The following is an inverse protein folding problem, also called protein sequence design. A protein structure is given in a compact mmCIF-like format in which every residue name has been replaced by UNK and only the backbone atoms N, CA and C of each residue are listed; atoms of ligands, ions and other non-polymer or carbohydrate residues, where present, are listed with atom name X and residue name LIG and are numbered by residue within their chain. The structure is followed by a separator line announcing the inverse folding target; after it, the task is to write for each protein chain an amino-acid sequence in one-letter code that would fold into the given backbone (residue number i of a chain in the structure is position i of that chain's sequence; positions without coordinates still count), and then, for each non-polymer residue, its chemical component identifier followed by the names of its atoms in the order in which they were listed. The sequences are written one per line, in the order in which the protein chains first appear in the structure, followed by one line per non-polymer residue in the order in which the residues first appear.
data_IF_074187054063
#
_entry.id   IF_074187054063
#
_cell.length_a   1.000
_cell.length_b   1.000
_cell.length_c   1.000
_cell.angle_alpha   90.00
_cell.angle_beta   90.00
_cell.angle_gamma   90.00
#
_symmetry.space_group_name_H-M   'P 1'
#
loop_
_entity.id
_entity.type
_entity.pdbx_description
1 polymer ?
#
# COMPACT_ATOMS: atom_id res chain seq x y z
N UNK A 1 28.35 -13.81 14.50
CA UNK A 1 26.98 -13.68 15.13
C UNK A 1 26.30 -11.58 15.14
N UNK A 2 25.44 -11.84 14.27
CA UNK A 2 24.96 -9.78 14.55
C UNK A 2 23.57 -10.17 14.58
N UNK A 3 23.22 -9.27 16.01
CA UNK A 3 21.93 -9.28 16.39
C UNK A 3 21.85 -7.54 16.01
N UNK A 4 21.15 -7.72 15.38
CA UNK A 4 20.22 -6.10 15.05
C UNK A 4 18.41 -6.31 15.26
N UNK A 5 18.27 -5.81 16.57
CA UNK A 5 17.07 -5.72 16.86
C UNK A 5 15.90 -5.06 15.79
N UNK A 6 15.36 -5.58 15.25
CA UNK A 6 14.23 -5.05 14.38
C UNK A 6 13.14 -3.75 14.90
N UNK A 7 13.11 -2.65 14.31
CA UNK A 7 12.93 -1.74 15.24
C UNK A 7 11.22 -1.65 14.71
N UNK A 8 10.59 -2.65 13.64
CA UNK A 8 9.11 -2.66 13.97
C UNK A 8 8.08 -2.76 14.47
N UNK A 9 8.16 -2.11 15.63
CA UNK A 9 7.37 -2.00 16.66
C UNK A 9 5.99 -2.55 16.11
N UNK A 10 5.72 -3.66 16.97
CA UNK A 10 4.25 -4.44 16.91
C UNK A 10 3.33 -3.86 16.35
N UNK A 11 2.66 -3.24 15.60
CA UNK A 11 1.47 -2.79 15.33
C UNK A 11 0.15 -3.03 15.71
N UNK A 12 0.05 -4.50 15.78
CA UNK A 12 -0.76 -5.32 16.76
C UNK A 12 -0.62 -5.53 18.16
N UNK A 13 0.32 -4.94 18.83
CA UNK A 13 0.61 -5.42 20.12
C UNK A 13 0.38 -4.44 21.13
N UNK A 14 -0.41 -4.73 22.08
CA UNK A 14 -0.77 -3.56 23.10
C UNK A 14 1.02 -3.59 24.05
N UNK A 15 0.93 -2.55 24.35
CA UNK A 15 2.26 -2.23 25.52
C UNK A 15 2.29 -3.00 26.66
N UNK A 16 3.47 -3.52 27.25
CA UNK A 16 3.93 -2.93 28.52
C UNK A 16 5.70 -3.08 28.52
N UNK A 17 5.86 -2.99 29.56
CA UNK A 17 6.91 -2.94 30.38
C UNK A 17 8.21 -2.06 30.11
N UNK A 18 9.16 -0.96 30.27
CA UNK A 18 9.52 -1.03 31.20
C UNK A 18 11.30 -0.66 30.99
N UNK A 19 12.05 0.31 30.58
CA UNK A 19 13.15 0.58 31.21
C UNK A 19 14.71 -0.06 31.03
N UNK A 20 15.50 0.71 30.51
CA UNK A 20 16.48 0.82 31.14
C UNK A 20 17.51 2.02 30.40
N UNK A 21 18.18 2.99 31.22
CA UNK A 21 19.36 3.58 30.82
C UNK A 21 20.78 3.15 30.91
N UNK A 22 21.20 3.44 29.82
CA UNK A 22 22.99 3.43 29.89
C UNK A 22 23.79 4.13 29.22
N UNK A 23 24.47 5.04 29.59
CA UNK A 23 25.62 5.76 28.81
C UNK A 23 26.78 5.73 28.45
N UNK A 24 27.74 6.06 27.71
CA UNK A 24 28.95 5.89 28.18
C UNK A 24 30.05 5.84 26.84
N UNK A 25 30.09 7.25 26.40
CA UNK A 25 31.64 7.44 26.09
C UNK A 25 32.30 6.93 24.99
N UNK A 26 32.43 7.78 23.81
CA UNK A 26 33.78 8.09 22.71
C UNK A 26 35.04 7.26 23.47
N UNK A 27 35.97 7.00 21.91
CA UNK A 27 37.25 6.81 21.92
C UNK A 27 37.37 7.33 20.37
N UNK A 28 38.42 7.94 20.00
CA UNK A 28 38.89 8.14 18.55
C UNK A 28 40.70 7.00 18.58
N UNK A 29 40.97 6.72 17.59
CA UNK A 29 42.63 6.56 16.91
C UNK A 29 42.28 5.83 15.76
N UNK A 30 42.50 6.33 14.13
CA UNK A 30 43.84 6.37 13.75
C UNK A 30 44.86 5.54 13.56
N UNK A 31 45.60 5.62 11.82
CA UNK A 31 46.13 5.08 11.62
C UNK A 31 46.31 3.40 10.46
N UNK A 32 46.93 3.41 9.12
CA UNK A 32 47.59 4.24 8.68
C UNK A 32 47.31 3.65 7.39
N UNK A 33 48.23 4.04 6.14
CA UNK A 33 48.50 4.02 4.98
C UNK A 33 48.82 2.70 4.30
N UNK A 34 48.47 2.10 3.05
CA UNK A 34 49.25 1.17 1.95
C UNK A 34 48.55 1.28 0.72
N UNK A 35 49.92 1.55 -0.01
CA UNK A 35 49.98 1.56 -1.46
C UNK A 35 49.45 0.94 -2.24
N UNK A 36 48.69 0.78 -3.39
CA UNK A 36 49.51 0.81 -4.68
C UNK A 36 48.64 1.18 -6.23
N UNK A 37 48.76 1.54 -6.82
CA UNK A 37 48.48 1.96 -7.96
C UNK A 37 48.40 0.94 -9.09
N UNK A 38 47.53 0.90 -9.98
CA UNK A 38 46.74 -0.27 -10.99
C UNK A 38 46.36 0.62 -12.51
N UNK A 39 46.34 0.39 -13.52
CA UNK A 39 46.29 1.15 -14.59
C UNK A 39 44.99 1.52 -14.93
N UNK A 40 45.47 2.80 -15.46
CA UNK A 40 43.42 2.84 -16.57
C UNK A 40 43.45 2.53 -17.61
N UNK A 41 43.11 1.01 -18.10
CA UNK A 41 42.42 1.49 -19.39
C UNK A 41 41.36 1.59 -20.16
N UNK A 42 41.15 2.34 -21.08
CA UNK A 42 39.94 2.84 -21.52
C UNK A 42 38.94 2.11 -22.01
N UNK A 43 38.20 1.14 -21.18
CA UNK A 43 37.09 0.56 -21.83
C UNK A 43 35.97 1.08 -22.51
N UNK A 44 35.91 0.93 -23.59
CA UNK A 44 34.67 1.54 -24.49
C UNK A 44 33.41 1.28 -24.18
N UNK A 45 32.85 2.33 -24.21
CA UNK A 45 31.62 2.96 -23.61
C UNK A 45 30.13 2.12 -24.88
N UNK A 46 30.17 0.99 -24.73
CA UNK A 46 28.72 0.08 -25.03
C UNK A 46 27.33 0.87 -24.34
N UNK A 47 26.82 1.45 -25.24
CA UNK A 47 26.06 1.85 -24.75
C UNK A 47 24.83 1.10 -23.74
N UNK A 48 25.20 2.14 -22.48
CA UNK A 48 23.90 1.66 -21.10
C UNK A 48 22.44 1.89 -21.47
N UNK A 49 21.70 0.77 -21.86
CA UNK A 49 20.39 0.30 -21.95
C UNK A 49 19.99 1.33 -21.42
N UNK A 50 18.73 2.25 -21.47
CA UNK A 50 17.84 3.18 -21.29
C UNK A 50 17.43 2.48 -19.50
N UNK A 51 17.50 2.98 -18.62
CA UNK A 51 16.70 2.52 -17.59
C UNK A 51 14.92 2.59 -18.11
N UNK A 52 14.45 1.69 -17.39
CA UNK A 52 13.12 1.48 -17.54
C UNK A 52 12.21 2.61 -17.12
N UNK A 53 11.58 3.49 -18.41
CA UNK A 53 10.94 4.66 -18.29
C UNK A 53 9.91 4.30 -17.14
N UNK A 54 10.56 5.10 -16.12
CA UNK A 54 9.55 5.19 -14.49
C UNK A 54 7.53 5.47 -15.45
N UNK A 55 6.75 5.18 -14.93
CA UNK A 55 5.43 5.43 -15.00
C UNK A 55 5.32 6.44 -14.91
N UNK A 56 5.26 7.41 -15.40
CA UNK A 56 5.00 9.01 -15.28
C UNK A 56 3.96 9.22 -14.30
N UNK A 57 4.26 9.32 -13.21
CA UNK A 57 3.57 9.69 -11.52
C UNK A 57 3.40 11.05 -11.59
N UNK A 58 1.83 10.96 -11.40
CA UNK A 58 1.59 12.63 -11.15
C UNK A 58 1.00 12.05 -10.26
N UNK A 59 1.16 13.08 -8.69
CA UNK A 59 0.09 13.01 -7.81
C UNK A 59 -1.28 13.97 -7.96
N UNK A 60 -2.01 13.27 -7.09
CA UNK A 60 -3.20 14.51 -7.24
C UNK A 60 -2.98 15.70 -5.94
N UNK A 61 -4.06 16.81 -6.81
CA UNK A 61 -3.98 17.98 -5.97
C UNK A 61 -4.39 17.70 -4.77
N UNK A 62 -3.78 18.84 -3.80
CA UNK A 62 -4.14 18.35 -2.66
C UNK A 62 -5.93 18.64 -2.41
N UNK A 63 -6.76 19.33 -3.20
CA UNK A 63 -8.37 19.30 -3.27
C UNK A 63 -8.55 18.03 -3.73
N UNK A 64 -8.22 17.48 -4.55
CA UNK A 64 -8.46 16.08 -4.90
C UNK A 64 -8.17 15.29 -4.10
N UNK A 65 -6.54 15.00 -3.11
CA UNK A 65 -6.36 14.29 -2.45
C UNK A 65 -7.14 14.02 -0.83
N UNK A 66 -7.96 15.64 -0.49
CA UNK A 66 -8.54 16.04 0.34
C UNK A 66 -10.08 15.32 0.09
N UNK A 67 -10.38 15.35 -0.70
CA UNK A 67 -12.02 14.96 -1.73
C UNK A 67 -11.82 13.43 -1.19
N UNK A 68 -10.76 12.53 -1.95
CA UNK A 68 -10.21 10.87 -2.10
C UNK A 68 -10.75 10.79 -0.45
N UNK A 69 -9.87 11.10 0.56
CA UNK A 69 -9.79 10.93 2.48
C UNK A 69 -10.90 10.78 2.46
N UNK A 70 -11.79 12.06 2.02
CA UNK A 70 -13.25 12.10 2.54
C UNK A 70 -14.20 11.11 2.09
N UNK A 71 -13.91 10.55 0.93
CA UNK A 71 -14.95 9.52 0.23
C UNK A 71 -14.45 8.08 1.17
N UNK A 72 -13.19 7.86 1.22
CA UNK A 72 -12.18 6.81 1.84
C UNK A 72 -12.97 6.23 2.97
N UNK A 73 -12.93 7.26 3.98
CA UNK A 73 -12.89 7.49 5.87
C UNK A 73 -14.64 6.84 5.68
N UNK A 74 -15.63 6.62 4.72
CA UNK A 74 -16.54 6.55 4.86
C UNK A 74 -16.85 4.50 4.57
N UNK A 75 -15.89 4.34 4.31
CA UNK A 75 -15.32 2.69 4.65
C UNK A 75 -14.78 2.07 5.67
N UNK A 76 -14.22 3.11 6.38
CA UNK A 76 -12.98 2.81 7.22
C UNK A 76 -14.00 1.65 8.39
N UNK A 77 -13.57 0.92 9.13
CA UNK A 77 -14.51 -0.04 9.71
C UNK A 77 -13.66 0.74 11.08
N UNK A 78 -14.63 0.07 12.10
CA UNK A 78 -15.74 1.14 13.15
C UNK A 78 -14.09 0.84 14.57
N UNK A 79 -13.47 0.02 14.06
CA UNK A 79 -12.03 -0.58 15.04
C UNK A 79 -11.29 0.66 15.05
N UNK A 80 -11.04 1.54 13.98
CA UNK A 80 -9.78 1.99 13.64
C UNK A 80 -10.31 3.78 14.72
N UNK A 81 -11.54 4.18 15.24
CA UNK A 81 -11.58 4.44 16.35
C UNK A 81 -11.93 4.30 18.05
N UNK A 82 -10.62 3.45 17.97
CA UNK A 82 -10.34 2.66 19.21
C UNK A 82 -8.63 3.42 19.04
N UNK A 83 -8.56 3.75 18.11
CA UNK A 83 -6.55 3.96 17.47
C UNK A 83 -6.73 5.61 17.45
N UNK A 84 -7.67 6.06 16.36
CA UNK A 84 -7.24 7.59 16.17
C UNK A 84 -8.71 7.94 16.04
N UNK A 85 -8.54 9.38 15.87
CA UNK A 85 -9.81 10.57 15.77
C UNK A 85 -10.02 10.41 14.52
N UNK A 86 -11.08 11.05 14.02
CA UNK A 86 -11.45 10.92 12.47
C UNK A 86 -10.87 11.74 11.88
N UNK A 87 -9.90 12.62 12.28
CA UNK A 87 -9.52 13.66 11.48
C UNK A 87 -7.82 13.42 11.22
N UNK A 88 -7.08 12.26 12.38
CA UNK A 88 -6.06 11.74 12.56
C UNK A 88 -6.05 10.41 11.32
N UNK A 89 -7.08 9.66 11.22
CA UNK A 89 -7.73 8.74 10.02
C UNK A 89 -7.74 9.62 8.29
N UNK A 90 -8.15 11.06 8.74
CA UNK A 90 -8.16 12.07 7.44
C UNK A 90 -7.23 12.20 6.65
N UNK A 91 -6.06 12.33 7.49
CA UNK A 91 -4.82 13.17 7.47
C UNK A 91 -3.85 11.85 6.99
N UNK A 92 -4.41 10.46 7.49
CA UNK A 92 -3.45 8.91 7.09
C UNK A 92 -3.90 9.17 5.59
N UNK A 93 -5.06 8.96 5.23
CA UNK A 93 -5.57 8.92 3.86
C UNK A 93 -5.07 9.64 2.93
N UNK A 94 -5.25 11.28 3.44
CA UNK A 94 -4.71 12.14 2.50
C UNK A 94 -3.09 12.09 2.16
N UNK A 95 -2.63 11.58 3.46
CA UNK A 95 -0.96 11.07 2.71
C UNK A 95 -0.97 9.80 1.63
N UNK A 96 -1.91 8.86 1.79
CA UNK A 96 -2.39 7.72 0.97
C UNK A 96 -2.51 8.40 -0.63
N UNK A 97 -3.35 8.93 -0.48
CA UNK A 97 -4.20 9.83 -1.46
C UNK A 97 -2.69 10.62 -2.58
N UNK A 98 -1.96 11.29 -1.92
CA UNK A 98 -0.42 11.83 -2.05
C UNK A 98 0.46 11.23 -2.72
N UNK A 99 0.40 9.91 -2.80
CA UNK A 99 1.41 9.03 -2.62
C UNK A 99 1.18 8.09 -3.67
N UNK A 100 0.01 8.48 -4.58
CA UNK A 100 -0.66 7.18 -5.56
C UNK A 100 -0.70 8.08 -6.70
N UNK A 101 -0.80 7.74 -8.38
CA UNK A 101 -0.92 8.66 -9.46
C UNK A 101 -2.55 8.87 -8.93
N UNK A 102 -2.56 9.97 -10.11
CA UNK A 102 -4.03 10.36 -9.93
C UNK A 102 -4.84 9.67 -10.70
N UNK A 103 -4.73 8.84 -11.36
CA UNK A 103 -5.28 7.96 -11.97
C UNK A 103 -6.05 6.61 -11.01
N UNK A 104 -5.15 6.29 -10.20
CA UNK A 104 -5.58 5.35 -9.20
C UNK A 104 -6.53 5.12 -8.33
N UNK A 105 -6.69 4.17 -7.92
CA UNK A 105 -7.19 4.33 -6.66
C UNK A 105 -7.10 3.08 -5.54
N UNK A 106 -6.65 3.04 -4.65
CA UNK A 106 -6.24 1.49 -3.70
C UNK A 106 -7.32 1.21 -3.00
N UNK A 107 -8.38 1.47 -2.67
CA UNK A 107 -9.39 1.25 -2.05
C UNK A 107 -10.39 1.06 -2.92
N UNK A 108 -11.13 1.80 -3.55
CA UNK A 108 -12.51 1.33 -4.19
C UNK A 108 -12.24 1.39 -5.77
N UNK A 109 -11.20 1.67 -6.43
CA UNK A 109 -10.75 1.10 -7.64
C UNK A 109 -11.40 -0.63 -7.79
N UNK A 110 -10.66 -1.08 -9.26
CA UNK A 110 -11.50 -2.80 -9.23
C UNK A 110 -10.84 -3.79 -8.52
N UNK A 111 -11.95 -4.02 -7.96
CA UNK A 111 -12.00 -5.10 -6.72
C UNK A 111 -11.57 -6.65 -6.95
N UNK A 112 -11.40 -6.49 -8.42
CA UNK A 112 -10.84 -8.12 -9.66
C UNK A 112 -9.39 -8.11 -9.10
N UNK A 113 -9.03 -9.38 -8.71
CA UNK A 113 -7.94 -9.97 -8.42
C UNK A 113 -6.87 -9.84 -9.67
N UNK A 114 -7.71 -9.41 -10.93
CA UNK A 114 -6.99 -8.97 -12.04
C UNK A 114 -6.57 -7.25 -12.28
N UNK A 115 -7.21 -6.79 -11.37
CA UNK A 115 -7.20 -5.14 -11.55
C UNK A 115 -5.44 -4.76 -11.82
N UNK A 116 -5.15 -3.75 -12.67
CA UNK A 116 -3.96 -3.50 -12.42
C UNK A 116 -3.31 -2.52 -11.23
N UNK A 117 -2.30 -3.06 -11.26
CA UNK A 117 -1.22 -2.27 -9.15
C UNK A 117 -1.26 -1.11 -9.42
N UNK A 118 -1.74 -0.75 -8.28
CA UNK A 118 -1.68 1.11 -8.13
C UNK A 118 -0.22 1.09 -7.22
N UNK A 119 0.34 1.47 -7.30
CA UNK A 119 1.92 1.63 -7.03
C UNK A 119 2.26 3.03 -6.17
N UNK A 120 2.93 2.46 -4.90
CA UNK A 120 3.16 3.87 -3.95
C UNK A 120 4.58 4.29 -4.24
N UNK A 121 4.27 5.66 -4.14
CA UNK A 121 5.15 6.59 -4.74
C UNK A 121 5.44 7.50 -3.10
N UNK A 122 5.58 6.65 -2.03
CA UNK A 122 6.13 7.50 -0.61
C UNK A 122 6.95 7.04 -0.60
N UNK A 123 7.57 6.88 1.19
CA UNK A 123 8.54 6.44 2.13
C UNK A 123 8.54 4.78 1.84
N UNK A 124 9.48 4.15 1.60
CA UNK A 124 9.84 2.72 1.55
C UNK A 124 10.97 2.58 2.85
N UNK A 125 10.69 1.28 3.56
CA UNK A 125 11.87 1.08 4.60
C UNK A 125 12.83 0.91 4.46
N UNK A 126 13.95 0.89 4.68
CA UNK A 126 15.09 1.02 4.59
C UNK A 126 15.70 -0.99 4.45
N UNK A 127 14.91 -1.31 5.21
CA UNK A 127 15.55 -2.59 5.37
C UNK A 127 14.94 -3.89 4.68
N UNK A 128 13.66 -3.51 4.19
CA UNK A 128 12.76 -4.74 2.86
C UNK A 128 12.30 -3.68 1.73
N UNK A 129 12.83 -2.29 1.83
CA UNK A 129 12.51 -1.55 0.65
C UNK A 129 10.85 -2.01 0.20
N UNK A 130 10.00 -1.80 1.42
CA UNK A 130 8.59 -1.84 1.58
C UNK A 130 7.51 -0.19 1.56
N UNK A 131 6.81 -0.22 1.04
CA UNK A 131 5.89 0.54 1.32
C UNK A 131 5.85 1.27 3.15
N UNK A 132 6.24 2.33 3.37
CA UNK A 132 5.66 2.78 4.67
C UNK A 132 5.13 4.21 4.74
N UNK A 133 4.52 4.25 6.06
CA UNK A 133 3.77 5.59 5.90
C UNK A 133 4.01 5.36 8.07
N UNK A 134 3.74 7.19 7.79
CA UNK A 134 4.18 7.52 9.50
C UNK A 134 2.67 8.01 10.17
N UNK A 135 2.72 7.41 10.93
CA UNK A 135 1.72 6.68 12.12
C UNK A 135 1.35 7.46 13.39
N UNK A 136 0.80 8.43 13.75
CA UNK A 136 1.29 8.80 15.55
C UNK A 136 -0.46 8.01 15.94
N UNK A 137 -0.34 7.37 17.20
CA UNK A 137 -1.49 6.90 17.66
C UNK A 137 -1.81 7.33 18.71
N UNK A 138 -3.49 7.38 19.12
CA UNK A 138 -3.92 8.59 20.15
C UNK A 138 -3.05 7.94 21.82
N UNK A 139 -2.59 9.29 22.09
CA UNK A 139 -1.84 8.99 23.78
C UNK A 139 -0.30 8.79 23.06
N UNK A 140 0.22 8.58 21.92
CA UNK A 140 1.82 9.15 21.61
C UNK A 140 2.03 10.20 21.26
N UNK A 141 3.12 10.76 21.59
CA UNK A 141 3.54 11.98 21.12
C UNK A 141 4.63 11.60 19.52
N UNK A 142 5.10 10.94 19.88
CA UNK A 142 6.00 9.92 18.57
C UNK A 142 5.33 9.28 17.54
N UNK A 143 5.33 10.03 16.34
CA UNK A 143 4.91 9.22 15.04
C UNK A 143 5.94 8.27 14.79
N UNK A 144 5.38 6.93 14.21
CA UNK A 144 6.07 5.52 14.03
C UNK A 144 6.02 5.08 12.55
N UNK A 145 7.12 4.74 12.36
CA UNK A 145 6.72 3.76 10.60
C UNK A 145 6.02 2.73 10.80
N UNK A 146 5.15 3.02 9.78
CA UNK A 146 4.15 0.85 9.74
C UNK A 146 3.92 1.06 8.36
N UNK A 147 4.09 -0.25 7.92
CA UNK A 147 3.88 -0.70 6.48
C UNK A 147 2.27 -0.09 6.24
N UNK A 148 2.11 0.49 4.90
CA UNK A 148 0.68 0.94 3.95
C UNK A 148 0.02 -0.31 4.04
N UNK A 149 0.11 -1.42 3.71
CA UNK A 149 -0.68 -2.44 3.59
C UNK A 149 -1.35 -2.94 4.86
N UNK A 150 -0.26 -2.82 6.25
CA UNK A 150 -1.01 -2.88 7.43
C UNK A 150 -1.84 -2.07 7.83
N UNK A 151 -1.78 -0.88 7.36
CA UNK A 151 -2.34 0.40 7.59
C UNK A 151 -3.68 -0.05 7.43
N UNK A 152 -3.84 -0.24 5.72
CA UNK A 152 -4.98 -0.12 4.95
C UNK A 152 -5.99 -1.56 5.09
N UNK A 153 -4.98 -2.96 5.52
CA UNK A 153 -5.47 -3.72 6.10
C UNK A 153 -6.28 -3.59 6.71
N UNK A 154 -5.62 -2.47 8.19
CA UNK A 154 -6.02 -2.58 9.46
C UNK A 154 -7.92 -1.37 9.21
N UNK A 155 -7.78 -0.44 7.84
CA UNK A 155 -8.36 0.81 8.43
C UNK A 155 -9.91 -0.63 7.22
N UNK A 156 -9.56 -1.06 6.72
CA UNK A 156 -10.80 -1.36 5.48
C UNK A 156 -10.98 -2.84 5.53
N UNK A 157 -10.05 -3.79 5.71
CA UNK A 157 -10.22 -5.06 5.90
C UNK A 157 -11.77 -5.67 6.55
N UNK A 158 -12.45 -6.51 6.47
CA UNK A 158 -13.68 -7.19 7.07
C UNK A 158 -12.46 -8.06 8.42
N UNK A 159 -13.39 -8.22 9.03
CA UNK A 159 -13.07 -8.45 10.49
C UNK A 159 -12.07 -10.29 10.64
N UNK A 160 -12.72 -10.86 9.63
CA UNK A 160 -12.47 -12.01 9.20
C UNK A 160 -10.90 -12.07 8.12
N UNK A 161 -11.15 -11.43 6.92
CA UNK A 161 -9.43 -11.10 6.61
C UNK A 161 -8.88 -10.58 7.39
N UNK A 162 -8.89 -9.96 8.26
CA UNK A 162 -8.00 -8.85 9.44
C UNK A 162 -7.39 -9.85 10.32
N UNK A 163 -8.27 -11.20 10.40
CA UNK A 163 -8.01 -12.29 11.67
C UNK A 163 -7.18 -13.27 10.95
N UNK A 164 -7.41 -13.40 9.59
CA UNK A 164 -6.50 -14.19 8.89
C UNK A 164 -5.09 -13.30 8.61
N UNK A 165 -4.84 -12.01 8.39
CA UNK A 165 -3.97 -10.98 7.87
C UNK A 165 -2.92 -11.01 9.35
N UNK A 166 -3.45 -11.07 10.21
CA UNK A 166 -2.99 -11.32 11.93
C UNK A 166 -2.11 -12.39 12.42
N UNK A 167 -2.68 -13.62 11.47
CA UNK A 167 -2.04 -14.74 11.51
C UNK A 167 -0.80 -15.05 10.21
N UNK A 168 -0.65 -14.32 9.55
CA UNK A 168 0.08 -14.43 8.58
C UNK A 168 1.09 -13.59 9.38
N UNK A 169 2.77 -14.05 9.55
CA UNK A 169 3.66 -13.41 10.22
C UNK A 169 3.94 -12.49 10.31
N UNK A 170 4.19 -11.68 11.41
CA UNK A 170 4.37 -10.13 11.80
C UNK A 170 5.86 -9.60 10.75
N UNK A 171 5.50 -9.08 9.63
CA UNK A 171 6.46 -8.37 8.15
C UNK A 171 5.85 -8.85 7.03
N UNK A 172 5.39 -9.90 6.77
CA UNK A 172 5.14 -10.48 5.07
C UNK A 172 3.11 -10.53 5.17
N UNK A 173 2.08 -9.11 5.05
CA UNK A 173 1.46 -9.00 3.87
C UNK A 173 2.17 -8.61 2.58
N UNK A 174 2.15 -9.60 1.77
CA UNK A 174 2.91 -10.45 0.48
C UNK A 174 1.89 -9.87 -0.34
N UNK A 175 2.06 -9.33 -1.51
CA UNK A 175 0.90 -9.47 -2.46
C UNK A 175 0.57 -10.31 -3.38
N UNK A 176 -0.79 -10.76 -3.50
CA UNK A 176 -0.88 -11.54 -4.74
C UNK A 176 -0.38 -11.51 -6.12
N UNK A 177 -0.59 -10.13 -6.60
CA UNK A 177 0.09 -9.44 -8.08
C UNK A 177 1.44 -9.70 -7.89
N UNK A 178 2.65 -9.98 -7.04
CA UNK A 178 3.49 -10.21 -7.11
C UNK A 178 4.57 -8.98 -7.16
N UNK A 179 3.97 -8.23 -7.14
CA UNK A 179 4.82 -6.41 -6.90
C UNK A 179 4.62 -5.96 -5.68
N UNK A 180 5.62 -5.79 -4.77
CA UNK A 180 5.76 -5.30 -3.85
C UNK A 180 5.47 -4.11 -3.21
N UNK A 181 5.51 -3.40 -4.59
CA UNK A 181 4.77 -1.47 -4.14
C UNK A 181 3.42 -1.49 -4.59
N UNK A 182 2.86 -2.44 -5.09
CA UNK A 182 1.61 -2.29 -5.04
C UNK A 182 0.47 -2.30 -3.54
N UNK A 183 -0.25 -1.43 -3.51
CA UNK A 183 -0.80 -0.85 -2.11
C UNK A 183 -2.73 -1.03 -2.79
N UNK A 184 -2.72 -1.72 -3.77
CA UNK A 184 -4.17 -1.83 -4.17
C UNK A 184 -4.56 -3.34 -2.77
N UNK A 185 -6.09 -3.01 -2.30
CA UNK A 185 -6.17 -3.70 -1.32
C UNK A 185 -6.99 -5.77 -1.85
N UNK A 186 -7.32 -5.34 -3.24
CA UNK A 186 -7.58 -6.26 -3.63
C UNK A 186 -6.72 -7.62 -3.92
N UNK A 187 -5.30 -6.83 -4.24
CA UNK A 187 -3.83 -7.56 -4.04
C UNK A 187 -3.38 -7.74 -2.72
N UNK A 188 -4.19 -7.87 -1.18
CA UNK A 188 -3.42 -8.32 -0.44
C UNK A 188 -3.71 -9.60 -0.20
N UNK A 189 -2.74 -10.71 -0.17
CA UNK A 189 -2.79 -11.61 0.44
C UNK A 189 -3.92 -12.04 1.62
N UNK A 190 -4.86 -12.73 1.17
CA UNK A 190 -6.02 -13.41 2.34
C UNK A 190 -7.20 -11.93 2.29
N UNK A 191 -6.66 -11.10 1.39
CA UNK A 191 -8.29 -10.53 1.51
C UNK A 191 -9.04 -10.68 0.48
N UNK A 192 -10.89 -10.73 0.84
CA UNK A 192 -11.82 -11.19 0.08
C UNK A 192 -12.48 -10.40 -0.72
N UNK A 193 -12.77 -10.90 -1.79
CA UNK A 193 -13.55 -9.50 -2.74
C UNK A 193 -14.92 -9.57 -2.32
N UNK A 194 -15.37 -10.13 -1.65
CA UNK A 194 -17.08 -10.09 -0.95
C UNK A 194 -16.33 -8.51 0.09
N UNK A 195 -15.79 -7.75 1.01
CA UNK A 195 -15.77 -6.69 1.10
C UNK A 195 -16.03 -5.65 -0.15
N UNK A 196 -15.43 -5.58 -1.16
CA UNK A 196 -15.52 -5.15 -2.04
C UNK A 196 -16.17 -4.58 -3.13
N UNK A 197 -16.96 -5.58 -3.32
CA UNK A 197 -18.42 -6.06 -3.65
C UNK A 197 -19.65 -5.37 -2.88
N UNK A 198 -18.98 -5.04 -1.40
CA UNK A 198 -20.67 -4.37 -0.52
C UNK A 198 -20.22 -2.56 -0.84
N UNK A 199 -18.99 -2.10 -1.41
CA UNK A 199 -19.11 -0.76 -1.56
C UNK A 199 -18.56 -0.28 -3.05
N UNK A 200 -18.82 -1.74 -3.68
CA UNK A 200 -18.77 -0.46 -5.56
C UNK A 200 -20.43 -0.38 -5.46
N UNK A 201 -20.33 0.28 -6.85
CA UNK A 201 -21.78 0.62 -6.96
C UNK A 201 -21.84 -0.50 -8.06
N UNK A 202 -23.18 -1.16 -7.67
CA UNK A 202 -23.68 -2.61 -8.18
C UNK A 202 -24.10 -2.44 -9.96
N UNK A 203 -23.34 -2.71 -10.86
CA UNK A 203 -23.26 -3.17 -12.16
C UNK A 203 -24.91 -3.30 -12.70
N UNK A 204 -25.09 -1.83 -13.13
CA UNK A 204 -26.68 -1.65 -13.18
C UNK A 204 -27.03 -2.60 -14.24
N UNK A 205 -27.82 -3.67 -13.96
CA UNK A 205 -28.33 -5.00 -14.60
C UNK A 205 -28.44 -4.57 -16.30
N UNK A 206 -27.70 -5.41 -16.68
CA UNK A 206 -27.69 -5.12 -18.43
C UNK A 206 -29.06 -5.32 -18.73
N UNK A 207 -29.93 -4.32 -19.21
CA UNK A 207 -31.33 -4.45 -19.85
C UNK A 207 -31.03 -5.14 -20.60
N UNK A 208 -31.84 -5.99 -20.34
CA UNK A 208 -32.15 -7.45 -21.42
C UNK A 208 -32.67 -7.04 -22.60
N UNK A 209 -32.19 -6.70 -23.87
CA UNK A 209 -32.52 -6.44 -25.44
C UNK A 209 -33.21 -7.33 -25.24
N UNK A 210 -34.44 -6.86 -25.73
CA UNK A 210 -35.83 -7.27 -26.27
C UNK A 210 -35.58 -8.02 -27.48
N UNK A 211 -35.70 -9.61 -27.83
CA UNK A 211 -35.25 -10.67 -29.04
C UNK A 211 -36.45 -9.95 -29.52
N UNK A 212 -35.32 -9.82 -30.95
CA UNK A 212 -36.39 -9.23 -32.32
C UNK A 212 -37.12 -10.59 -32.72
N UNK A 213 -38.55 -10.06 -32.69
CA UNK A 213 -39.52 -10.71 -33.52
C UNK A 213 -39.51 -11.47 -34.70
N UNK A 214 -39.33 -12.92 -34.78
CA UNK A 214 -39.02 -13.73 -35.87
C UNK A 214 -40.35 -13.21 -37.31
N UNK A 215 -39.92 -12.40 -38.38
CA UNK A 215 -41.16 -12.35 -39.08
C UNK A 215 -41.44 -13.26 -40.21
N UNK A 216 -42.97 -13.56 -39.81
CA UNK A 216 -43.82 -14.25 -40.43
C UNK A 216 -43.69 -14.18 -41.98
N UNK A 217 -43.33 -15.39 -42.76
CA UNK A 217 -43.81 -15.84 -43.42
C UNK A 217 -45.05 -15.87 -44.52
N UNK A 218 -44.95 -14.87 -45.49
CA UNK A 218 -46.24 -15.23 -46.62
C UNK A 218 -46.36 -16.09 -47.71
N UNK A 219 -46.86 -17.06 -47.63
CA UNK A 219 -47.35 -17.91 -48.91
C UNK A 219 -47.74 -17.27 -50.10
N UNK A 220 -47.10 -18.02 -51.22
CA UNK A 220 -47.43 -17.87 -53.25
C UNK A 220 -49.32 -17.01 -53.09
N UNK A 221 -48.96 -16.34 -54.05
CA UNK A 221 -50.12 -17.31 -55.42
C UNK A 221 -49.58 -16.25 -56.84
N UNK A 222 -49.00 -16.95 -57.50
CA UNK A 222 -49.93 -17.50 -58.82
C UNK A 222 -50.15 -16.72 -59.77
#
# INVERSE_FOLDING_TARGET
MSCWRSCCGNFWGSSNSTSELQSHRTLASKSSASTQPWEEEPVEVEAVESPPEKPNFQPHSEANAELLSKKWITHVQKRAAKVWERDEVLSLLKTVALSVSFTDDPILGDPSPSAPCVLWHGDTSMEQGLPVIQVQKRGQDKTVPSYVCKLLSFLFADDDSLKMLKQIAPGQVSMNCGNSQCIRLSHFVGYTPKWAAKYQPQAKAKAKTPAKAKGKATPQRA
#
